data_IF_926211237792
#
_entry.id   IF_926211237792
#
_cell.length_a   1.000
_cell.length_b   1.000
_cell.length_c   1.000
_cell.angle_alpha   90.00
_cell.angle_beta   90.00
_cell.angle_gamma   90.00
#
_symmetry.space_group_name_H-M   'P 1'
#
loop_
_entity.id
_entity.type
_entity.pdbx_description
1 polymer ?
#
# COMPACT_ATOMS: atom_id res chain seq x y z
N UNK A 1 -1.69 62.27 62.43
CA UNK A 1 -0.77 61.02 61.91
C UNK A 1 -1.94 59.86 61.12
N UNK A 2 -1.64 60.45 60.08
CA UNK A 2 -2.79 59.52 59.32
C UNK A 2 -1.74 58.13 58.63
N UNK A 3 -2.10 56.84 58.84
CA UNK A 3 -1.39 55.90 58.16
C UNK A 3 -1.47 55.52 56.95
N UNK A 4 0.06 55.88 56.29
CA UNK A 4 -0.42 55.36 54.50
C UNK A 4 -0.88 53.88 54.53
N UNK A 5 -2.02 54.05 53.29
CA UNK A 5 -2.30 52.77 53.18
C UNK A 5 -1.28 52.34 51.62
N UNK A 6 -0.54 51.13 51.39
CA UNK A 6 0.02 50.74 50.71
C UNK A 6 -0.34 50.82 49.26
N UNK A 7 -0.06 51.38 48.69
CA UNK A 7 0.14 51.57 47.08
C UNK A 7 0.23 50.26 46.59
N UNK A 8 -1.27 49.72 46.55
CA UNK A 8 -0.38 47.68 45.99
C UNK A 8 -0.56 47.97 44.80
N UNK A 9 0.66 47.89 44.29
CA UNK A 9 0.88 48.39 42.95
C UNK A 9 0.41 47.20 41.82
N UNK A 10 -0.55 47.42 41.58
CA UNK A 10 -1.07 46.13 40.37
C UNK A 10 0.09 46.13 39.17
N UNK A 11 1.06 45.21 39.36
CA UNK A 11 1.74 45.28 38.46
C UNK A 11 0.66 43.99 37.52
N UNK A 12 0.12 44.54 36.71
CA UNK A 12 -0.38 43.98 35.58
C UNK A 12 0.51 42.88 35.18
N UNK A 13 0.82 41.69 35.22
CA UNK A 13 1.72 40.86 34.94
C UNK A 13 1.69 40.91 33.27
N UNK A 14 2.53 41.95 32.29
CA UNK A 14 2.09 41.89 30.92
C UNK A 14 2.26 40.54 30.09
N UNK A 15 2.20 39.05 31.12
CA UNK A 15 1.86 37.67 30.49
C UNK A 15 0.47 37.59 31.43
N UNK A 16 -0.33 38.49 31.55
CA UNK A 16 -2.00 37.75 31.77
C UNK A 16 -2.38 37.27 30.77
N UNK A 17 -3.36 36.65 31.06
CA UNK A 17 -4.37 36.13 29.96
C UNK A 17 -5.67 35.56 30.67
N UNK A 18 -6.64 35.77 29.67
CA UNK A 18 -8.53 35.49 30.02
C UNK A 18 -8.33 34.50 29.84
N UNK A 19 -8.67 33.23 30.23
CA UNK A 19 -9.44 32.23 29.58
C UNK A 19 -10.99 32.23 29.20
N UNK A 20 -11.01 31.88 28.10
CA UNK A 20 -12.59 32.48 27.26
C UNK A 20 -13.42 31.41 28.09
N UNK A 21 -13.14 30.33 29.02
CA UNK A 21 -14.59 29.75 29.02
C UNK A 21 -14.62 29.89 30.52
N UNK A 22 -14.04 29.84 31.15
CA UNK A 22 -14.23 29.89 32.92
C UNK A 22 -13.13 31.48 33.17
N UNK A 23 -13.12 32.31 32.31
CA UNK A 23 -12.90 33.70 32.54
C UNK A 23 -11.57 34.34 33.69
N UNK A 24 -11.22 32.95 33.86
CA UNK A 24 -9.85 33.03 34.98
C UNK A 24 -8.77 33.85 34.06
N UNK A 25 -8.55 34.99 35.15
CA UNK A 25 -6.86 35.78 34.97
C UNK A 25 -6.07 34.29 35.02
N UNK A 26 -4.93 34.05 33.86
CA UNK A 26 -4.00 32.86 33.67
C UNK A 26 -2.87 34.03 33.65
N UNK A 27 -1.72 33.57 34.05
CA UNK A 27 0.19 33.76 33.85
C UNK A 27 0.39 32.69 32.83
N UNK A 28 0.93 32.99 31.71
CA UNK A 28 1.91 32.14 31.05
C UNK A 28 3.15 31.94 31.08
N UNK A 29 3.85 31.06 31.00
CA UNK A 29 5.56 30.74 31.41
C UNK A 29 6.09 31.54 30.63
N UNK A 30 5.50 31.88 29.25
CA UNK A 30 6.61 32.31 28.30
C UNK A 30 5.94 33.34 27.53
N UNK A 31 6.36 34.42 27.23
CA UNK A 31 5.40 35.48 26.26
C UNK A 31 5.39 34.93 24.85
N UNK A 32 6.30 34.05 24.45
CA UNK A 32 5.66 33.73 23.04
C UNK A 32 4.69 32.41 23.16
N UNK A 33 3.96 32.02 24.42
CA UNK A 33 3.03 30.99 24.64
C UNK A 33 1.78 31.63 23.64
N UNK A 34 1.67 30.10 22.99
CA UNK A 34 0.22 30.15 22.02
C UNK A 34 -0.73 29.57 22.89
N UNK A 35 -0.51 29.70 24.42
CA UNK A 35 -1.66 28.76 25.46
C UNK A 35 -2.78 30.23 25.61
N UNK A 36 -3.85 29.48 25.28
CA UNK A 36 -5.12 30.54 25.04
C UNK A 36 -5.83 30.14 26.74
N UNK A 37 -5.80 28.68 26.87
CA UNK A 37 -6.96 28.73 28.20
C UNK A 37 -5.97 28.28 29.39
N UNK A 38 -6.62 28.36 30.18
CA UNK A 38 -5.87 28.20 31.76
C UNK A 38 -5.42 27.08 32.65
N UNK A 39 -6.08 26.06 31.53
CA UNK A 39 -6.15 24.46 31.76
C UNK A 39 -6.53 23.15 30.53
N UNK A 40 -5.82 22.71 30.49
CA UNK A 40 -6.67 21.24 29.83
C UNK A 40 -7.63 21.39 29.84
N UNK A 41 -8.45 21.08 31.01
CA UNK A 41 -10.22 20.83 30.94
C UNK A 41 -10.71 22.10 30.22
N UNK A 42 -10.44 23.17 30.28
CA UNK A 42 -11.12 24.93 29.26
C UNK A 42 -11.05 24.38 28.31
N UNK A 43 -9.56 23.99 27.71
CA UNK A 43 -9.66 23.60 26.38
C UNK A 43 -10.52 22.65 25.87
N UNK A 44 -10.82 21.14 26.32
CA UNK A 44 -11.78 20.73 26.35
C UNK A 44 -13.41 21.34 26.11
N UNK A 45 -13.76 21.81 26.97
CA UNK A 45 -15.01 22.72 27.53
C UNK A 45 -15.09 23.69 26.13
N UNK A 46 -14.17 24.13 25.76
CA UNK A 46 -14.20 25.28 24.56
C UNK A 46 -14.41 24.45 23.45
N UNK A 47 -13.46 23.53 23.13
CA UNK A 47 -14.07 22.16 21.73
C UNK A 47 -15.71 21.78 22.35
N UNK A 48 -16.22 21.33 23.09
CA UNK A 48 -17.43 20.79 23.02
C UNK A 48 -18.40 22.25 22.86
N UNK A 49 -18.14 23.62 24.07
CA UNK A 49 -19.32 24.69 23.62
C UNK A 49 -19.48 25.45 22.47
N UNK A 50 -18.39 25.13 21.16
CA UNK A 50 -18.96 25.70 20.04
C UNK A 50 -19.21 24.55 18.80
N UNK A 51 -20.67 24.38 19.26
CA UNK A 51 -21.29 23.33 18.42
C UNK A 51 -20.94 24.02 16.84
N UNK A 52 -20.01 23.20 15.84
CA UNK A 52 -20.80 24.09 14.39
C UNK A 52 -21.27 23.62 13.81
N UNK A 53 -22.41 24.39 13.51
CA UNK A 53 -23.91 24.27 12.54
C UNK A 53 -22.94 24.14 11.07
N UNK A 54 -23.21 22.97 10.36
CA UNK A 54 -22.68 22.97 9.15
C UNK A 54 -23.76 22.43 8.54
N UNK A 55 -23.99 22.69 7.10
CA UNK A 55 -24.66 22.12 6.32
C UNK A 55 -24.49 20.34 5.72
N UNK A 56 -25.08 19.88 5.42
CA UNK A 56 -25.45 18.46 5.13
C UNK A 56 -24.77 18.81 3.52
N UNK A 57 -23.92 18.21 2.45
CA UNK A 57 -23.84 18.63 0.99
C UNK A 57 -24.94 17.60 0.42
N UNK A 58 -25.97 16.40 0.90
CA UNK A 58 -26.42 16.22 0.34
C UNK A 58 -27.75 16.10 0.46
N UNK A 59 -28.50 16.56 2.04
CA UNK A 59 -29.85 17.34 2.14
C UNK A 59 -30.17 18.27 2.03
N UNK A 60 -29.13 18.70 1.98
CA UNK A 60 -29.23 20.41 2.59
C UNK A 60 -29.50 20.67 4.05
N UNK A 61 -29.39 19.55 5.13
CA UNK A 61 -29.99 20.17 6.40
C UNK A 61 -29.51 20.95 7.13
N UNK A 62 -29.51 21.58 7.99
CA UNK A 62 -28.38 22.19 8.97
C UNK A 62 -28.38 20.93 10.31
N UNK A 63 -27.37 20.65 10.84
CA UNK A 63 -26.53 20.07 11.49
C UNK A 63 -25.90 19.99 12.47
N UNK A 64 -25.57 20.10 13.71
CA UNK A 64 -24.77 20.57 14.73
C UNK A 64 -23.84 18.87 15.04
N UNK A 65 -22.87 19.17 14.96
CA UNK A 65 -21.58 18.63 15.09
C UNK A 65 -20.46 18.54 16.10
N UNK A 66 -20.72 17.92 17.57
CA UNK A 66 -19.41 18.11 18.20
C UNK A 66 -18.29 18.16 17.42
N UNK A 67 -17.25 19.03 17.80
CA UNK A 67 -15.88 19.22 17.43
C UNK A 67 -15.01 18.38 17.55
N UNK A 68 -15.04 17.39 18.15
CA UNK A 68 -14.32 16.33 18.22
C UNK A 68 -14.42 15.05 17.27
N UNK A 69 -15.50 15.07 16.18
CA UNK A 69 -15.94 15.28 15.14
C UNK A 69 -15.72 15.47 13.73
N UNK A 70 -15.29 16.44 12.78
CA UNK A 70 -15.65 16.77 11.66
C UNK A 70 -16.13 15.93 10.75
N UNK A 71 -18.10 16.06 11.23
CA UNK A 71 -18.80 14.80 10.14
C UNK A 71 -19.30 16.19 9.39
N UNK A 72 -19.11 15.57 7.81
CA UNK A 72 -19.56 16.79 6.79
C UNK A 72 -20.95 15.77 6.75
N UNK A 73 -21.83 14.41 6.85
CA UNK A 73 -22.66 14.27 6.46
C UNK A 73 -23.81 13.96 7.71
N UNK A 74 -24.81 14.57 8.13
CA UNK A 74 -25.99 14.75 8.93
C UNK A 74 -26.29 13.34 9.21
N UNK A 75 -26.34 12.11 8.71
CA UNK A 75 -27.00 10.52 8.60
C UNK A 75 -25.66 10.19 7.99
N UNK A 76 -25.88 8.60 8.20
CA UNK A 76 -24.67 7.47 7.91
C UNK A 76 -25.63 7.15 6.25
N UNK A 77 -26.61 7.46 5.99
CA UNK A 77 -27.67 7.19 5.08
C UNK A 77 -27.04 8.78 3.76
N UNK A 78 -26.84 9.68 4.49
CA UNK A 78 -26.32 11.16 3.50
C UNK A 78 -24.77 10.53 3.13
N UNK A 79 -24.27 10.17 3.94
CA UNK A 79 -22.66 9.69 4.06
C UNK A 79 -22.84 8.43 2.95
N UNK A 80 -23.76 7.60 2.64
CA UNK A 80 -23.55 6.40 1.72
C UNK A 80 -24.23 7.04 0.60
N UNK A 81 -25.41 8.04 0.37
CA UNK A 81 -25.99 8.92 -0.72
C UNK A 81 -24.50 9.89 -1.28
N UNK A 82 -23.80 10.32 -0.78
CA UNK A 82 -22.74 10.95 -0.98
C UNK A 82 -21.43 10.03 -1.91
N UNK A 83 -21.24 9.18 -1.16
CA UNK A 83 -20.30 8.08 -1.50
C UNK A 83 -20.90 7.32 -2.86
N UNK A 84 -22.11 7.48 -3.26
CA UNK A 84 -22.69 6.21 -4.07
C UNK A 84 -23.30 7.48 -5.45
N UNK A 85 -23.42 8.59 -4.93
CA UNK A 85 -23.65 9.72 -6.16
C UNK A 85 -22.43 9.61 -7.66
N UNK A 86 -22.86 10.17 -8.57
CA UNK A 86 -22.42 10.77 -9.65
C UNK A 86 -21.23 11.69 -9.43
N UNK A 87 -21.43 12.40 -8.69
CA UNK A 87 -21.16 13.55 -8.70
C UNK A 87 -19.17 12.88 -8.26
N UNK A 88 -19.10 11.90 -7.51
CA UNK A 88 -17.83 11.04 -7.14
C UNK A 88 -17.05 10.48 -7.94
N UNK A 89 -18.05 10.08 -9.31
CA UNK A 89 -17.53 9.59 -10.46
C UNK A 89 -17.01 10.18 -11.58
N UNK A 90 -16.03 9.58 -12.14
CA UNK A 90 -15.57 10.35 -13.06
C UNK A 90 -15.26 9.54 -14.58
N UNK A 91 -15.24 9.92 -15.57
CA UNK A 91 -15.81 9.23 -16.88
C UNK A 91 -14.01 9.28 -16.83
N UNK A 92 -12.92 8.32 -17.16
CA UNK A 92 -11.67 8.30 -17.69
C UNK A 92 -10.95 7.04 -19.02
N UNK A 93 -10.32 7.39 -19.35
CA UNK A 93 -9.97 6.28 -20.83
C UNK A 93 -8.93 5.46 -20.03
N UNK A 94 -9.09 4.16 -20.56
CA UNK A 94 -8.35 2.86 -19.77
C UNK A 94 -6.78 3.21 -21.14
N UNK A 95 -5.71 2.88 -20.76
CA UNK A 95 -4.67 2.95 -21.32
C UNK A 95 -4.21 2.04 -22.42
N UNK A 96 -4.82 0.81 -21.82
CA UNK A 96 -4.65 -0.73 -22.51
C UNK A 96 -5.74 -0.97 -23.43
N UNK A 97 -6.97 -0.98 -23.13
CA UNK A 97 -8.02 -0.97 -24.17
C UNK A 97 -8.57 0.24 -24.72
N UNK A 98 -8.17 1.62 -24.36
CA UNK A 98 -8.58 2.57 -25.01
C UNK A 98 -10.70 2.52 -24.81
N UNK A 99 -10.79 1.69 -23.79
CA UNK A 99 -12.40 1.95 -23.91
C UNK A 99 -12.64 2.83 -22.25
N UNK A 100 -13.95 3.64 -22.58
CA UNK A 100 -14.35 4.75 -21.53
C UNK A 100 -14.55 3.72 -20.33
N UNK A 101 -14.28 4.31 -18.99
CA UNK A 101 -14.56 3.45 -17.53
C UNK A 101 -15.01 4.40 -16.40
N UNK A 102 -15.97 4.07 -15.70
CA UNK A 102 -16.50 5.26 -14.48
C UNK A 102 -14.93 4.72 -12.73
N UNK A 103 -14.67 5.64 -12.30
CA UNK A 103 -13.84 5.57 -11.54
C UNK A 103 -14.09 6.71 -10.53
N UNK A 104 -14.21 6.62 -9.39
CA UNK A 104 -14.09 7.53 -8.50
C UNK A 104 -12.82 8.71 -8.37
N UNK A 105 -13.37 10.04 -8.48
CA UNK A 105 -12.28 11.19 -8.26
C UNK A 105 -11.12 11.32 -7.68
N UNK A 106 -11.50 10.55 -6.22
CA UNK A 106 -11.14 10.07 -4.93
C UNK A 106 -9.47 8.96 -5.55
N UNK A 107 -10.23 8.21 -6.11
CA UNK A 107 -9.32 7.40 -6.41
C UNK A 107 -8.32 7.37 -7.93
N UNK A 108 -7.03 7.10 -7.80
CA UNK A 108 -6.03 7.30 -8.80
C UNK A 108 -6.19 6.13 -9.25
N UNK A 109 -6.75 5.06 -10.13
CA UNK A 109 -7.14 4.42 -10.90
C UNK A 109 -7.28 4.70 -12.18
N UNK A 110 -5.91 3.77 -13.07
CA UNK A 110 -5.97 4.45 -14.75
C UNK A 110 -6.24 3.29 -15.90
N UNK A 111 -6.75 2.19 -14.63
CA UNK A 111 -6.96 0.78 -15.92
C UNK A 111 -8.87 0.56 -15.44
N UNK A 112 -9.38 0.30 -16.46
CA UNK A 112 -10.83 0.13 -16.09
C UNK A 112 -11.21 -1.27 -15.15
N UNK A 113 -9.92 -2.30 -15.72
CA UNK A 113 -10.21 -3.40 -14.90
C UNK A 113 -8.80 -4.20 -14.51
N UNK A 114 -8.60 -5.39 -13.62
CA UNK A 114 -7.25 -5.89 -12.91
C UNK A 114 -6.94 -6.56 -14.05
N UNK A 115 -7.46 -7.36 -15.23
CA UNK A 115 -7.11 -8.08 -16.22
C UNK A 115 -6.44 -6.68 -17.24
N UNK A 116 -7.03 -5.29 -16.97
CA UNK A 116 -5.98 -4.52 -18.25
C UNK A 116 -4.83 -3.83 -17.47
N UNK A 117 -4.68 -3.78 -15.71
CA UNK A 117 -3.80 -3.40 -15.44
C UNK A 117 -2.74 -4.26 -14.94
N UNK A 118 -2.79 -5.90 -15.51
CA UNK A 118 -2.01 -7.00 -15.33
C UNK A 118 -1.16 -7.20 -16.43
N UNK A 119 -1.96 -6.58 -18.18
CA UNK A 119 -1.60 -6.59 -19.02
C UNK A 119 -0.84 -5.23 -19.01
N UNK A 120 -0.90 -4.07 -18.49
CA UNK A 120 0.25 -2.80 -18.60
C UNK A 120 1.40 -3.42 -17.79
N UNK A 121 0.98 -4.05 -16.98
CA UNK A 121 2.38 -4.78 -15.85
C UNK A 121 3.40 -5.94 -16.56
N UNK A 122 2.88 -6.59 -17.83
CA UNK A 122 3.40 -7.86 -18.42
C UNK A 122 4.03 -6.78 -19.78
N UNK A 123 3.11 -5.88 -20.26
CA UNK A 123 4.06 -4.74 -21.04
C UNK A 123 5.09 -4.50 -20.64
N UNK A 124 5.26 -3.90 -19.37
CA UNK A 124 6.39 -3.19 -18.90
C UNK A 124 7.47 -4.38 -18.80
N UNK A 125 7.15 -5.50 -18.26
CA UNK A 125 7.79 -6.16 -18.17
C UNK A 125 8.75 -6.82 -18.95
N UNK A 126 7.78 -7.03 -20.26
CA UNK A 126 8.59 -7.52 -21.80
C UNK A 126 9.40 -6.01 -22.44
N UNK A 127 9.22 -4.64 -21.74
CA UNK A 127 9.68 -3.57 -22.13
C UNK A 127 10.95 -3.64 -21.60
N UNK A 128 11.00 -4.12 -20.11
CA UNK A 128 12.16 -3.93 -19.29
C UNK A 128 13.14 -5.28 -20.01
N UNK A 129 12.85 -6.37 -20.00
CA UNK A 129 13.44 -7.49 -20.06
C UNK A 129 13.84 -7.22 -22.17
N UNK A 130 13.27 -6.96 -22.69
CA UNK A 130 13.84 -6.22 -24.18
C UNK A 130 15.46 -5.60 -23.83
N UNK A 131 14.99 -4.28 -23.05
CA UNK A 131 15.73 -3.36 -22.79
C UNK A 131 17.21 -3.81 -22.06
N UNK A 132 17.04 -5.27 -20.96
CA UNK A 132 18.04 -6.06 -20.72
C UNK A 132 18.49 -7.08 -21.69
N UNK A 133 18.18 -7.33 -22.65
CA UNK A 133 18.67 -8.18 -24.06
C UNK A 133 19.22 -6.95 -24.75
N UNK A 134 18.92 -6.17 -24.81
CA UNK A 134 19.63 -5.02 -25.53
C UNK A 134 21.08 -4.49 -25.23
N UNK A 135 21.24 -4.29 -23.78
CA UNK A 135 22.24 -4.00 -22.92
C UNK A 135 23.41 -5.41 -23.01
N UNK A 136 22.88 -6.50 -23.10
CA UNK A 136 23.62 -7.69 -22.67
C UNK A 136 23.85 -8.29 -24.05
N UNK A 137 23.60 -7.44 -25.21
CA UNK A 137 24.51 -7.59 -26.58
C UNK A 137 23.74 -8.48 -27.28
N UNK A 138 22.47 -9.19 -26.79
CA UNK A 138 21.76 -10.02 -27.41
C UNK A 138 20.98 -9.23 -28.71
N UNK A 139 20.86 -8.35 -29.08
CA UNK A 139 20.98 -7.64 -30.36
C UNK A 139 21.28 -9.09 -31.73
N UNK A 140 21.16 -9.50 -31.79
CA UNK A 140 21.77 -10.38 -33.15
C UNK A 140 21.17 -9.73 -34.78
N UNK A 141 21.58 -8.58 -34.65
CA UNK A 141 21.99 -7.81 -35.63
C UNK A 141 23.21 -7.00 -35.14
N UNK A 142 24.38 -8.06 -35.79
CA UNK A 142 25.68 -7.26 -35.83
C UNK A 142 25.28 -6.61 -37.54
N UNK A 143 24.81 -4.78 -37.43
CA UNK A 143 24.75 -4.09 -38.14
C UNK A 143 25.96 -4.55 -39.70
N UNK A 144 25.54 -5.45 -40.76
CA UNK A 144 25.72 -6.13 -41.58
C UNK A 144 27.18 -5.05 -41.62
N UNK A 145 28.28 -5.64 -41.32
CA UNK A 145 29.91 -5.53 -41.39
C UNK A 145 30.21 -5.54 -42.89
N UNK A 146 30.45 -4.38 -43.45
CA UNK A 146 30.58 -3.93 -45.01
C UNK A 146 31.89 -5.20 -45.25
N UNK A 147 30.63 -6.19 -46.24
CA UNK A 147 31.28 -7.68 -46.31
C UNK A 147 33.00 -7.17 -47.33
N UNK A 148 33.96 -7.62 -46.14
CA UNK A 148 35.24 -7.89 -46.65
C UNK A 148 35.37 -9.09 -48.12
N UNK A 149 35.78 -8.18 -48.55
CA UNK A 149 35.90 -9.00 -50.44
C UNK A 149 36.63 -10.20 -49.99
N UNK A 150 35.78 -11.54 -50.80
CA UNK A 150 35.83 -12.79 -50.47
C UNK A 150 37.23 -13.53 -50.46
N UNK A 151 37.87 -14.11 -49.77
CA UNK A 151 39.03 -14.50 -49.33
C UNK A 151 38.82 -15.78 -49.48
N UNK A 152 39.71 -16.12 -51.35
CA UNK A 152 40.02 -17.25 -51.53
C UNK A 152 40.18 -18.33 -51.05
N UNK A 153 39.99 -19.37 -50.48
CA UNK A 153 40.24 -21.04 -50.89
C UNK A 153 41.48 -21.55 -50.26
N UNK A 154 41.87 -22.01 -48.75
CA UNK A 154 42.25 -22.85 -48.12
C UNK A 154 41.28 -24.03 -47.64
N UNK A 155 41.52 -25.23 -48.30
CA UNK A 155 41.61 -26.42 -47.58
C UNK A 155 42.07 -27.21 -46.68
N UNK A 156 41.87 -28.01 -46.23
CA UNK A 156 42.71 -28.51 -44.90
C UNK A 156 42.39 -28.05 -43.41
N UNK A 157 41.35 -28.78 -42.71
CA UNK A 157 42.20 -29.41 -41.54
C UNK A 157 41.01 -30.45 -40.71
N UNK A 158 41.23 -31.25 -39.98
CA UNK A 158 40.31 -32.85 -40.01
C UNK A 158 39.43 -32.67 -39.38
N UNK A 159 38.20 -33.94 -39.28
CA UNK A 159 37.77 -34.01 -38.39
C UNK A 159 38.14 -35.25 -37.54
N UNK A 160 38.63 -34.81 -36.05
CA UNK A 160 38.86 -35.56 -35.11
C UNK A 160 38.05 -35.39 -33.78
N UNK A 161 36.95 -36.03 -33.76
CA UNK A 161 37.24 -37.86 -32.85
C UNK A 161 37.53 -37.51 -31.55
N UNK A 162 36.63 -37.55 -30.86
CA UNK A 162 36.82 -37.70 -29.36
C UNK A 162 37.18 -37.15 -28.43
N UNK A 163 35.55 -36.10 -27.70
CA UNK A 163 35.17 -36.41 -26.18
C UNK A 163 35.21 -37.38 -25.91
N UNK A 164 36.48 -37.68 -25.28
CA UNK A 164 36.38 -38.79 -24.20
C UNK A 164 36.28 -38.42 -22.71
N UNK A 165 34.91 -38.97 -22.35
CA UNK A 165 34.82 -38.14 -21.18
C UNK A 165 35.59 -38.98 -20.39
N UNK A 166 36.83 -38.07 -19.67
CA UNK A 166 37.51 -38.23 -18.51
C UNK A 166 36.77 -38.19 -17.17
N UNK A 167 36.77 -39.52 -16.96
CA UNK A 167 36.56 -39.45 -15.54
C UNK A 167 37.23 -38.90 -14.67
N UNK A 168 36.85 -37.52 -14.51
CA UNK A 168 37.78 -36.83 -13.55
C UNK A 168 37.81 -37.21 -12.21
N UNK A 169 38.95 -37.44 -11.29
CA UNK A 169 38.73 -38.09 -10.03
C UNK A 169 38.26 -36.86 -9.09
N UNK A 170 37.00 -37.19 -8.42
CA UNK A 170 36.53 -36.51 -7.78
C UNK A 170 37.15 -35.40 -7.11
N UNK A 171 38.18 -35.44 -6.48
CA UNK A 171 39.13 -34.24 -5.38
C UNK A 171 39.80 -33.46 -6.33
N UNK A 172 39.95 -33.65 -7.65
CA UNK A 172 40.32 -32.08 -8.22
C UNK A 172 40.04 -31.06 -8.04
N UNK A 173 40.45 -30.36 -7.59
CA UNK A 173 39.99 -28.89 -6.50
C UNK A 173 39.41 -27.57 -8.21
N UNK A 174 38.20 -27.81 -8.73
CA UNK A 174 37.64 -26.96 -9.95
C UNK A 174 37.68 -25.78 -10.17
N UNK A 175 38.20 -24.72 -8.62
CA UNK A 175 38.57 -23.42 -9.28
C UNK A 175 39.54 -22.88 -8.41
N UNK A 176 40.54 -22.29 -8.22
CA UNK A 176 41.05 -21.21 -7.37
C UNK A 176 41.16 -19.86 -8.02
N UNK A 177 40.60 -18.97 -6.92
CA UNK A 177 40.02 -17.60 -7.27
C UNK A 177 41.10 -17.25 -5.84
N UNK A 178 41.94 -16.09 -6.43
CA UNK A 178 42.82 -15.05 -5.36
C UNK A 178 41.93 -14.56 -4.58
N UNK A 179 41.57 -14.28 -2.87
CA UNK A 179 40.98 -13.35 -2.14
C UNK A 179 41.11 -11.85 -2.55
N UNK A 180 40.02 -11.46 -2.55
CA UNK A 180 40.55 -9.77 -2.71
C UNK A 180 41.15 -8.78 -2.30
N UNK A 181 40.98 -9.64 -0.52
CA UNK A 181 41.65 -8.98 0.31
C UNK A 181 43.06 -9.02 0.43
N UNK A 182 43.84 -10.36 0.26
CA UNK A 182 45.15 -10.18 0.60
C UNK A 182 45.81 -11.21 -0.36
N UNK A 183 45.16 -11.02 -1.41
CA UNK A 183 45.66 -11.64 -2.81
C UNK A 183 46.19 -13.55 -2.67
N UNK A 184 45.68 -13.91 -1.91
CA UNK A 184 45.65 -14.93 -1.43
C UNK A 184 45.33 -16.02 -2.47
N UNK A 185 45.65 -17.62 -3.19
CA UNK A 185 44.85 -18.15 -3.95
C UNK A 185 44.26 -18.92 -2.64
N UNK A 186 42.46 -19.09 -3.11
CA UNK A 186 41.78 -19.52 -2.26
C UNK A 186 40.96 -20.73 -3.02
N UNK A 187 40.90 -22.04 -2.57
CA UNK A 187 40.64 -23.17 -3.41
C UNK A 187 39.20 -23.60 -2.87
N UNK A 188 38.40 -23.01 -3.73
CA UNK A 188 36.48 -22.84 -3.52
C UNK A 188 36.15 -24.70 -4.55
N UNK A 189 36.09 -25.50 -3.24
CA UNK A 189 35.56 -26.61 -3.05
C UNK A 189 34.24 -26.91 -3.47
N UNK A 190 33.21 -26.73 -4.36
CA UNK A 190 32.18 -27.07 -4.84
C UNK A 190 31.78 -28.22 -4.27
N UNK A 191 30.95 -27.82 -3.01
CA UNK A 191 30.60 -28.94 -2.75
C UNK A 191 28.79 -29.59 -2.97
N UNK A 192 28.65 -30.19 -3.91
CA UNK A 192 27.78 -30.77 -4.50
C UNK A 192 27.04 -31.70 -3.60
N UNK A 193 26.22 -30.82 -2.55
CA UNK A 193 25.24 -31.54 -1.87
C UNK A 193 23.76 -30.94 -3.01
N UNK A 194 23.61 -31.76 -3.21
CA UNK A 194 21.89 -32.10 -3.78
C UNK A 194 20.77 -33.08 -2.25
N UNK A 195 20.63 -31.89 -1.51
CA UNK A 195 20.02 -32.80 -0.46
C UNK A 195 18.46 -33.39 -1.45
N UNK A 196 18.56 -34.30 -1.81
CA UNK A 196 17.30 -34.98 -2.63
C UNK A 196 16.01 -34.80 -1.11
N UNK A 197 15.18 -33.68 -1.40
CA UNK A 197 14.01 -33.57 -0.86
C UNK A 197 13.04 -34.63 -0.18
N UNK A 198 12.68 -35.15 1.11
CA UNK A 198 12.53 -35.82 1.41
C UNK A 198 10.34 -35.31 1.35
N UNK A 199 10.15 -36.86 1.09
CA UNK A 199 9.17 -36.82 0.35
C UNK A 199 8.18 -36.21 1.49
N UNK A 200 7.33 -35.12 0.80
CA UNK A 200 6.22 -33.94 1.63
C UNK A 200 5.56 -35.41 2.42
N UNK A 201 4.80 -35.38 3.47
CA UNK A 201 3.56 -35.86 3.49
C UNK A 201 2.35 -35.40 3.21
N UNK A 202 1.17 -35.92 2.14
CA UNK A 202 0.09 -36.03 1.81
C UNK A 202 -0.41 -34.68 3.26
N UNK A 203 -1.27 -34.18 2.80
CA UNK A 203 -2.49 -32.89 3.50
C UNK A 203 -3.59 -33.89 4.02
N UNK A 204 -3.80 -33.90 5.14
CA UNK A 204 -4.80 -34.55 5.74
C UNK A 204 -6.21 -33.96 5.30
N UNK A 205 -7.27 -34.45 4.92
CA UNK A 205 -8.39 -34.18 4.78
C UNK A 205 -9.47 -32.70 5.41
N UNK A 206 -9.55 -32.06 4.96
CA UNK A 206 -10.10 -30.72 5.76
C UNK A 206 -11.67 -31.03 6.51
N UNK A 207 -11.06 -30.19 7.60
CA UNK A 207 -12.55 -30.65 8.70
C UNK A 207 -13.70 -29.90 8.51
N UNK A 208 -14.62 -30.75 8.10
CA UNK A 208 -15.98 -30.19 8.07
C UNK A 208 -16.35 -29.24 9.15
N UNK A 209 -16.97 -28.26 8.64
CA UNK A 209 -17.44 -27.12 9.50
C UNK A 209 -18.53 -27.37 11.07
N UNK A 210 -17.40 -27.21 12.08
CA UNK A 210 -17.75 -26.76 13.37
C UNK A 210 -18.17 -25.51 13.49
N UNK A 211 -19.91 -25.70 13.70
CA UNK A 211 -21.00 -24.92 13.84
C UNK A 211 -20.94 -24.30 15.29
N UNK A 212 -20.03 -22.78 15.19
CA UNK A 212 -20.23 -22.70 16.81
C UNK A 212 -21.30 -21.57 16.76
N UNK A 213 -21.96 -22.31 17.69
CA UNK A 213 -23.16 -21.58 18.53
C UNK A 213 -23.04 -21.68 19.77
N UNK A 214 -23.15 -20.45 20.34
CA UNK A 214 -23.10 -19.93 21.44
C UNK A 214 -21.70 -19.38 21.95
N UNK A 215 -21.36 -18.18 22.12
CA UNK A 215 -20.77 -17.53 23.36
C UNK A 215 -21.29 -15.93 23.16
N UNK A 216 -22.64 -15.68 24.17
CA UNK A 216 -23.04 -14.53 24.62
C UNK A 216 -21.90 -14.48 25.73
N UNK A 217 -21.58 -12.99 26.03
CA UNK A 217 -21.03 -12.25 27.08
C UNK A 217 -19.41 -12.58 27.49
N UNK A 218 -18.96 -12.02 26.87
CA UNK A 218 -17.42 -11.62 27.66
C UNK A 218 -17.20 -10.11 27.36
N UNK A 219 -17.49 -9.00 28.24
CA UNK A 219 -16.84 -7.89 28.48
C UNK A 219 -15.33 -7.43 28.20
N UNK A 220 -14.78 -6.60 27.46
CA UNK A 220 -13.21 -6.40 26.79
C UNK A 220 -12.92 -5.72 28.46
N UNK A 221 -12.08 -6.27 28.67
CA UNK A 221 -10.74 -5.46 29.95
C UNK A 221 -9.84 -4.99 28.95
N UNK A 222 -10.16 -3.61 29.26
CA UNK A 222 -9.05 -2.75 28.42
C UNK A 222 -7.50 -3.19 28.37
N UNK A 223 -6.80 -4.02 27.96
CA UNK A 223 -5.35 -4.18 27.97
C UNK A 223 -4.72 -2.78 27.69
N UNK A 224 -3.56 -1.69 28.17
CA UNK A 224 -3.30 -0.58 27.76
C UNK A 224 -1.98 -1.02 27.16
N UNK A 225 -2.44 -0.75 25.85
CA UNK A 225 -0.98 -1.12 24.57
C UNK A 225 0.66 -0.78 25.05
N UNK A 226 1.33 -1.03 25.66
CA UNK A 226 2.71 -0.46 25.39
C UNK A 226 3.16 -0.64 23.79
N UNK A 227 3.00 0.24 23.09
CA UNK A 227 3.91 0.32 21.48
C UNK A 227 5.81 -0.16 21.74
N UNK A 228 5.73 -0.94 21.67
CA UNK A 228 7.30 -1.14 21.26
C UNK A 228 7.29 -1.25 20.16
N UNK A 229 8.62 -0.24 19.68
CA UNK A 229 8.57 0.27 18.34
C UNK A 229 9.58 -1.11 17.74
N UNK A 230 8.51 -1.46 16.23
CA UNK A 230 9.16 -2.52 15.64
C UNK A 230 10.35 -2.19 14.94
N UNK A 231 11.37 -2.23 14.55
CA UNK A 231 12.51 -2.16 13.60
C UNK A 231 11.98 -2.34 12.34
N UNK A 232 12.19 -1.46 10.97
CA UNK A 232 12.13 -1.57 9.60
C UNK A 232 12.67 -2.78 9.23
N UNK A 233 12.01 -4.11 9.36
CA UNK A 233 12.18 -5.14 8.39
C UNK A 233 11.36 -5.20 7.01
N UNK A 234 12.54 -5.81 5.98
CA UNK A 234 12.00 -6.15 4.98
C UNK A 234 10.62 -6.98 5.18
N UNK A 235 9.39 -6.23 4.41
CA UNK A 235 8.48 -7.40 3.93
C UNK A 235 8.90 -8.11 2.79
N UNK A 236 9.26 -9.48 3.15
CA UNK A 236 9.22 -10.54 1.96
C UNK A 236 7.63 -10.56 1.51
N UNK A 237 7.00 -10.52 0.25
CA UNK A 237 5.93 -10.49 -0.27
C UNK A 237 5.75 -12.06 -0.36
N UNK A 238 4.96 -12.98 0.53
CA UNK A 238 4.37 -13.87 0.47
C UNK A 238 3.24 -13.91 -0.71
N UNK A 239 3.37 -14.64 -2.08
CA UNK A 239 2.92 -14.60 -3.00
C UNK A 239 1.27 -15.26 -2.08
N UNK A 240 0.27 -15.20 -2.08
CA UNK A 240 -1.17 -15.84 -1.78
C UNK A 240 -1.67 -16.48 -2.92
N UNK A 241 -1.92 -17.98 -3.12
CA UNK A 241 -2.49 -18.61 -3.89
C UNK A 241 -4.06 -18.33 -4.12
N UNK A 242 -4.37 -17.95 -5.14
CA UNK A 242 -5.51 -17.01 -5.37
C UNK A 242 -6.73 -18.65 -5.56
N UNK A 243 -7.46 -18.85 -4.82
CA UNK A 243 -8.43 -19.67 -4.37
C UNK A 243 -9.90 -19.45 -5.77
N UNK A 244 -9.76 -19.73 -6.95
CA UNK A 244 -11.07 -19.57 -7.62
C UNK A 244 -11.66 -20.23 -7.45
N UNK A 245 -12.87 -19.62 -6.91
CA UNK A 245 -14.40 -20.27 -7.10
C UNK A 245 -15.31 -19.34 -7.56
N UNK A 246 -15.91 -19.26 -8.59
CA UNK A 246 -16.53 -18.80 -9.63
C UNK A 246 -18.13 -18.99 -9.04
N UNK A 247 -18.41 -18.14 -8.94
CA UNK A 247 -20.29 -18.12 -8.81
C UNK A 247 -20.85 -18.52 -9.84
N UNK A 248 -21.79 -19.62 -10.23
CA UNK A 248 -23.08 -19.70 -11.22
C UNK A 248 -23.55 -18.64 -10.72
N UNK A 249 -23.16 -17.98 -11.71
CA UNK A 249 -25.05 -17.21 -11.86
C UNK A 249 -25.89 -18.00 -12.94
N UNK A 250 -26.58 -17.98 -12.49
CA UNK A 250 -28.36 -18.72 -12.78
C UNK A 250 -29.03 -17.34 -13.17
N UNK A 251 -29.58 -17.39 -14.92
CA UNK A 251 -30.08 -16.19 -15.27
C UNK A 251 -31.74 -16.40 -14.72
N UNK A 252 -31.94 -15.49 -14.19
CA UNK A 252 -33.56 -15.32 -14.08
C UNK A 252 -33.87 -13.93 -15.52
N UNK A 253 -34.75 -14.63 -15.74
CA UNK A 253 -35.63 -14.13 -17.39
C UNK A 253 -36.58 -12.93 -16.29
N UNK A 254 -36.80 -11.92 -16.83
CA UNK A 254 -37.43 -10.83 -16.36
C UNK A 254 -38.99 -10.68 -17.31
N UNK A 255 -40.10 -11.13 -16.99
CA UNK A 255 -41.26 -11.51 -17.77
C UNK A 255 -41.77 -9.58 -18.27
N UNK A 256 -41.77 -9.89 -19.81
CA UNK A 256 -42.43 -8.55 -20.53
C UNK A 256 -43.53 -8.35 -19.95
N UNK A 257 -43.60 -7.29 -19.52
CA UNK A 257 -45.53 -6.69 -19.08
C UNK A 257 -45.57 -5.72 -20.24
N UNK A 258 -46.68 -5.94 -20.70
CA UNK A 258 -47.30 -5.33 -21.85
C UNK A 258 -47.62 -3.95 -21.24
N UNK A 259 -47.77 -2.87 -22.40
CA UNK A 259 -47.62 -1.58 -21.99
C UNK A 259 -49.21 -1.51 -22.42
N UNK A 260 -50.61 -1.39 -21.91
CA UNK A 260 -51.50 -1.30 -22.49
C UNK A 260 -51.79 0.73 -22.62
N UNK A 261 -52.13 0.86 -23.66
CA UNK A 261 -52.74 2.69 -23.67
C UNK A 261 -53.63 2.31 -23.38
N UNK A 262 -54.61 3.96 -22.51
CA UNK A 262 -55.77 4.14 -22.83
C UNK A 262 -56.05 5.53 -23.37
N UNK A 263 -56.84 5.43 -24.84
CA UNK A 263 -57.38 6.61 -25.24
C UNK A 263 -57.79 7.73 -24.77
#
# INVERSE_FOLDING_TARGET
>A
MSPDTPDTTEVESEMARRCPVCETVFTVTYPFSRQVFCSPTCKVANRNSRPARQTCPVCENEFTTTVARRRTYCSEECRGAARTSDDIRDRRVCLVCHGPFEALKTTRQIYCSPACRKDAERRRDQARDEDRARRLGETTSLPSWPELPPSSKTLSQPLTRQQVAAERDPLEPTATRNCPHCQQPVTIVALLATPKPPALPSPPPAPTSFRCEGLSDRRPLTVTDHRARRPYGRRAHAVSPSNATDPVRSRSRPAARHAGDPA
#
